data_IF_746843119426
#
_entry.id   IF_746843119426
#
_cell.length_a   1.000
_cell.length_b   1.000
_cell.length_c   1.000
_cell.angle_alpha   90.00
_cell.angle_beta   90.00
_cell.angle_gamma   90.00
#
_symmetry.space_group_name_H-M   'P 1'
#
loop_
_entity.id
_entity.type
_entity.pdbx_description
1 polymer ?
#
# COMPACT_ATOMS: atom_id res chain seq x y z
N UNK A 1 -14.46 -21.82 -13.79
CA UNK A 1 -13.38 -20.52 -12.76
C UNK A 1 -14.23 -20.73 -11.43
N UNK A 2 -13.14 -21.40 -10.75
CA UNK A 2 -13.67 -21.57 -9.18
C UNK A 2 -13.37 -20.75 -8.17
N UNK A 3 -14.10 -20.62 -6.97
CA UNK A 3 -13.60 -19.17 -6.27
C UNK A 3 -12.85 -19.10 -5.66
N UNK A 4 -11.58 -20.23 -5.32
CA UNK A 4 -10.21 -19.99 -5.15
C UNK A 4 -9.49 -19.20 -5.68
N UNK A 5 -9.56 -18.82 -7.18
CA UNK A 5 -8.76 -17.88 -8.46
C UNK A 5 -9.68 -16.97 -7.87
N UNK A 6 -10.51 -16.81 -7.29
CA UNK A 6 -10.84 -15.17 -7.13
C UNK A 6 -10.25 -14.86 -5.84
N UNK A 7 -10.27 -15.53 -5.03
CA UNK A 7 -9.96 -15.02 -3.79
C UNK A 7 -8.20 -14.44 -3.76
N UNK A 8 -7.45 -15.43 -4.22
CA UNK A 8 -6.18 -15.38 -4.76
C UNK A 8 -6.06 -14.03 -6.16
N UNK A 9 -6.50 -14.01 -6.70
CA UNK A 9 -6.56 -12.59 -7.64
C UNK A 9 -7.01 -11.02 -6.79
N UNK A 10 -8.07 -11.28 -6.20
CA UNK A 10 -8.48 -10.54 -5.32
C UNK A 10 -7.26 -9.51 -3.92
N UNK A 11 -6.37 -10.96 -3.80
CA UNK A 11 -5.61 -10.50 -2.68
C UNK A 11 -4.55 -10.22 -3.38
N UNK A 12 -4.27 -10.15 -4.79
CA UNK A 12 -3.28 -9.70 -5.51
C UNK A 12 -3.83 -7.84 -5.46
N UNK A 13 -4.94 -7.82 -5.46
CA UNK A 13 -5.31 -5.99 -5.32
C UNK A 13 -5.36 -5.58 -4.27
N UNK A 14 -5.11 -6.19 -3.35
CA UNK A 14 -5.60 -5.83 -1.60
C UNK A 14 -4.30 -4.98 -1.49
N UNK A 15 -3.35 -5.29 -1.60
CA UNK A 15 -1.98 -5.07 -1.15
C UNK A 15 -1.66 -3.24 -2.51
N UNK A 16 -1.97 -3.75 -3.19
CA UNK A 16 -2.02 -2.43 -4.44
C UNK A 16 -3.08 -1.14 -4.45
N UNK A 17 -3.93 -1.98 -3.50
CA UNK A 17 -5.47 -0.62 -2.97
C UNK A 17 -4.29 0.15 -2.23
N UNK A 18 -4.18 -0.84 -1.22
CA UNK A 18 -3.50 -0.22 0.16
C UNK A 18 -2.27 0.69 -0.17
N UNK A 19 -1.10 -0.09 -1.13
CA UNK A 19 -0.27 0.98 -1.72
C UNK A 19 -0.83 2.18 -2.43
N UNK A 20 -1.15 2.28 -3.07
CA UNK A 20 -2.19 3.63 -3.98
C UNK A 20 -2.79 4.39 -3.26
N UNK A 21 -3.60 3.76 -2.04
CA UNK A 21 -4.67 4.69 -1.29
C UNK A 21 -3.71 5.36 -0.34
N UNK A 22 -2.06 4.29 0.01
CA UNK A 22 -1.66 5.17 1.16
C UNK A 22 -0.77 6.62 0.46
N UNK A 23 -0.58 6.17 -0.75
CA UNK A 23 -0.03 7.14 -1.70
C UNK A 23 -0.31 8.47 -1.51
N UNK A 24 -1.62 8.31 -2.35
CA UNK A 24 -2.41 9.09 -2.59
C UNK A 24 -2.87 10.00 -0.83
N UNK A 25 -2.92 9.65 0.25
CA UNK A 25 -3.32 9.83 1.37
C UNK A 25 -2.30 11.17 1.88
N UNK A 26 -0.71 10.45 1.43
CA UNK A 26 0.01 11.18 2.07
C UNK A 26 0.75 12.23 1.07
N UNK A 27 0.28 11.76 -0.33
CA UNK A 27 0.52 13.31 -1.00
C UNK A 27 -0.35 14.37 -1.08
N UNK A 28 -1.97 14.09 -0.42
CA UNK A 28 -2.62 14.88 0.14
C UNK A 28 -2.38 15.86 1.02
N UNK A 29 -1.66 14.66 2.21
CA UNK A 29 -1.07 15.78 3.77
C UNK A 29 -0.41 16.56 3.49
N UNK A 30 0.72 15.95 2.47
CA UNK A 30 2.12 16.69 2.38
C UNK A 30 1.51 17.57 1.37
N UNK A 31 0.44 18.16 0.54
CA UNK A 31 -0.41 19.56 0.19
C UNK A 31 -0.34 20.28 1.07
N UNK A 32 -1.08 19.48 1.93
CA UNK A 32 -2.25 20.51 3.06
C UNK A 32 -1.43 20.86 4.18
N UNK A 33 0.36 20.69 4.21
CA UNK A 33 1.20 20.90 4.58
C UNK A 33 1.48 22.29 4.51
N UNK A 34 1.33 22.56 3.41
CA UNK A 34 1.60 24.04 2.96
C UNK A 34 1.12 25.26 3.50
N UNK A 35 2.00 26.16 3.76
CA UNK A 35 1.56 27.63 4.78
C UNK A 35 -0.09 28.13 4.45
N UNK A 36 -0.24 28.13 3.41
CA UNK A 36 -1.37 28.57 2.60
C UNK A 36 -2.67 27.74 3.52
N UNK A 37 -2.26 26.59 3.78
CA UNK A 37 -3.21 25.91 4.41
C UNK A 37 -3.57 25.39 6.07
N UNK A 38 -2.74 26.84 6.59
CA UNK A 38 -2.68 26.51 8.22
C UNK A 38 -3.64 26.08 9.05
N UNK A 39 -5.00 26.64 9.10
CA UNK A 39 -6.02 25.61 9.48
C UNK A 39 -6.54 24.54 9.38
N UNK A 40 -5.67 24.05 8.56
CA UNK A 40 -5.74 22.42 7.85
C UNK A 40 -4.84 21.50 8.72
N UNK A 41 -3.82 22.00 9.00
CA UNK A 41 -2.55 21.15 9.28
C UNK A 41 -2.67 20.02 10.48
N UNK A 42 -4.00 19.85 11.40
CA UNK A 42 -4.17 18.83 12.06
C UNK A 42 -4.82 17.88 11.32
N UNK A 43 -5.27 18.25 10.10
CA UNK A 43 -6.04 17.54 8.95
C UNK A 43 -5.22 16.65 8.28
N UNK A 44 -4.24 17.58 7.72
CA UNK A 44 -2.32 17.36 7.14
C UNK A 44 -1.58 16.19 7.97
N UNK A 45 -1.36 16.02 8.91
CA UNK A 45 -0.59 15.44 9.81
C UNK A 45 -1.11 14.44 9.92
N UNK A 46 -2.54 14.35 10.01
CA UNK A 46 -3.33 12.91 10.03
C UNK A 46 -3.17 11.85 8.94
N UNK A 47 -3.95 12.72 7.73
CA UNK A 47 -3.41 12.46 6.32
C UNK A 47 -2.19 11.62 6.10
N UNK A 48 -1.33 12.56 6.37
CA UNK A 48 0.13 12.39 6.40
C UNK A 48 0.52 10.68 6.85
N UNK A 49 0.24 11.13 8.36
CA UNK A 49 0.66 9.51 9.24
C UNK A 49 0.00 8.43 8.52
N UNK A 50 -1.31 8.72 8.14
CA UNK A 50 -2.03 7.20 8.05
C UNK A 50 -1.30 7.10 6.70
N UNK A 51 -1.39 8.00 5.70
CA UNK A 51 -0.84 7.96 4.40
C UNK A 51 0.68 6.56 4.40
N UNK A 52 1.17 7.13 4.84
CA UNK A 52 2.80 6.90 5.15
C UNK A 52 2.30 5.87 5.83
N UNK A 53 1.79 5.23 7.04
CA UNK A 53 1.43 4.12 7.55
C UNK A 53 1.30 3.27 6.18
N UNK A 54 -0.05 3.38 5.84
CA UNK A 54 -0.82 2.29 5.05
C UNK A 54 0.73 1.85 3.65
N UNK A 55 1.13 2.92 3.66
CA UNK A 55 2.64 2.83 2.09
C UNK A 55 3.60 1.68 2.75
N UNK A 56 4.04 1.87 3.99
CA UNK A 56 4.58 0.93 4.75
C UNK A 56 4.12 -0.61 4.74
N UNK A 57 2.90 -0.51 5.36
CA UNK A 57 1.95 -1.90 4.92
C UNK A 57 1.93 -2.39 3.60
N UNK A 58 1.83 -1.55 2.67
CA UNK A 58 1.75 -2.02 1.45
C UNK A 58 2.93 -2.53 0.56
N UNK A 59 3.99 -1.69 0.82
CA UNK A 59 5.30 -2.22 0.59
C UNK A 59 5.88 -3.19 1.57
N UNK A 60 5.25 -3.81 3.01
CA UNK A 60 6.23 -4.65 3.45
C UNK A 60 4.91 -6.18 2.62
N UNK A 61 4.09 -6.01 2.24
CA UNK A 61 3.18 -7.05 1.36
C UNK A 61 3.56 -7.13 0.12
N UNK A 62 4.22 -6.55 -0.93
CA UNK A 62 4.78 -6.89 -2.04
C UNK A 62 6.30 -7.58 -1.47
N UNK A 63 7.43 -6.97 -0.33
CA UNK A 63 8.37 -7.50 -0.42
C UNK A 63 8.03 -9.43 -0.17
N UNK A 64 6.87 -9.21 1.06
CA UNK A 64 6.65 -10.43 1.50
C UNK A 64 6.06 -11.78 0.43
N UNK A 65 5.32 -11.07 -0.94
CA UNK A 65 4.94 -11.57 -2.09
C UNK A 65 5.91 -11.89 -2.53
N UNK A 66 7.30 -11.13 -3.38
CA UNK A 66 8.50 -11.19 -4.09
C UNK A 66 9.51 -11.89 -3.39
N UNK A 67 9.09 -12.54 -2.13
CA UNK A 67 10.07 -13.46 -1.50
C UNK A 67 9.66 -14.64 -1.70
N UNK A 68 8.25 -15.02 -1.18
CA UNK A 68 7.23 -16.21 -1.55
C UNK A 68 7.57 -16.44 -3.03
N UNK A 69 7.74 -15.87 -4.16
CA UNK A 69 7.27 -16.16 -5.14
C UNK A 69 8.89 -16.48 -5.98
N UNK A 70 9.99 -15.78 -5.04
CA UNK A 70 10.93 -15.99 -5.61
C UNK A 70 11.90 -17.90 -5.23
N UNK A 71 10.78 -17.88 -4.07
CA UNK A 71 11.22 -19.34 -3.30
C UNK A 71 10.73 -20.65 -4.23
N UNK A 72 9.17 -20.21 -4.31
CA UNK A 72 8.74 -21.29 -5.91
C UNK A 72 9.63 -21.33 -7.00
N UNK A 73 9.34 -20.39 -7.26
CA UNK A 73 10.54 -20.74 -8.68
C UNK A 73 11.97 -21.32 -8.57
N UNK A 74 12.41 -21.35 -7.28
CA UNK A 74 13.78 -21.69 -7.09
C UNK A 74 13.61 -23.44 -6.54
N UNK A 75 12.41 -23.57 -5.80
CA UNK A 75 12.12 -25.03 -5.56
C UNK A 75 11.59 -26.22 -7.27
N UNK A 76 10.81 -24.90 -8.11
CA UNK A 76 10.70 -25.80 -9.16
C UNK A 76 11.30 -25.86 -10.49
N UNK A 77 12.58 -25.35 -10.10
CA UNK A 77 13.71 -25.49 -11.09
C UNK A 77 14.68 -27.34 -10.65
N UNK A 78 14.17 -27.60 -9.81
CA UNK A 78 14.92 -28.78 -9.43
C UNK A 78 14.25 -30.06 -9.56
#
# INVERSE_FOLDING_TARGET
MTGIELIVREYRHWHLTIAVTGNTLFLLGSVLFFQVFSSWQTLAVWMFVLGSTLMLVGAMGEVAKSVYERREKAANRR
#
